data_IF_427132327325
#
_entry.id   IF_427132327325
#
_cell.length_a   1.000
_cell.length_b   1.000
_cell.length_c   1.000
_cell.angle_alpha   90.00
_cell.angle_beta   90.00
_cell.angle_gamma   90.00
#
_symmetry.space_group_name_H-M   'P 1'
#
loop_
_entity.id
_entity.type
_entity.pdbx_description
1 polymer ?
#
# COMPACT_ATOMS: atom_id res chain seq x y z
N UNK A 1 13.30 -6.44 2.61
CA UNK A 1 12.54 -6.11 2.81
C UNK A 1 10.81 -5.74 1.92
N UNK A 2 9.89 -6.08 2.72
CA UNK A 2 8.47 -6.01 2.33
C UNK A 2 7.80 -4.93 1.64
N UNK A 3 8.46 -3.36 2.47
CA UNK A 3 8.36 -1.90 2.31
C UNK A 3 9.20 -1.18 2.01
N UNK A 4 10.07 -1.19 1.31
CA UNK A 4 10.70 -0.19 1.24
C UNK A 4 11.07 0.60 0.10
N UNK A 5 11.61 2.28 0.76
CA UNK A 5 11.52 3.03 -1.00
C UNK A 5 12.82 3.19 -1.33
N UNK A 6 12.54 3.23 -2.55
CA UNK A 6 14.06 3.26 -2.98
C UNK A 6 14.83 4.79 -3.40
N UNK A 7 14.49 5.10 -2.79
CA UNK A 7 15.23 7.13 -2.70
C UNK A 7 14.27 8.14 -3.65
N UNK A 8 14.46 8.99 -3.43
CA UNK A 8 14.21 9.84 -4.58
C UNK A 8 13.88 11.77 -3.75
N UNK A 9 13.29 12.31 -4.29
CA UNK A 9 13.19 14.07 -3.72
C UNK A 9 12.67 13.90 -2.16
N UNK A 10 12.16 13.12 -1.79
CA UNK A 10 11.34 12.96 -0.60
C UNK A 10 11.67 12.46 0.10
N UNK A 11 12.26 11.64 -0.13
CA UNK A 11 13.44 10.61 0.68
C UNK A 11 15.07 11.31 0.93
N UNK A 12 15.12 12.33 0.17
CA UNK A 12 16.13 13.05 0.53
C UNK A 12 17.86 12.27 0.18
N UNK A 13 17.63 11.27 -0.54
CA UNK A 13 18.70 10.67 -0.88
C UNK A 13 18.59 9.47 -2.40
N UNK A 14 19.73 9.71 -3.10
CA UNK A 14 19.20 9.09 -4.40
C UNK A 14 19.20 7.37 -4.43
N UNK A 15 18.91 7.06 -5.72
CA UNK A 15 18.22 5.20 -5.50
C UNK A 15 19.69 4.73 -5.60
N UNK A 16 20.96 5.40 -5.91
CA UNK A 16 22.00 4.33 -6.00
C UNK A 16 22.98 4.71 -4.62
N UNK A 17 22.95 5.84 -3.55
CA UNK A 17 23.04 5.75 -2.12
C UNK A 17 22.30 4.73 -1.52
N UNK A 18 20.71 4.47 -1.41
CA UNK A 18 19.78 3.73 -0.60
C UNK A 18 20.51 2.47 -1.45
N UNK A 19 20.29 1.79 -2.60
CA UNK A 19 20.63 0.36 -2.70
C UNK A 19 22.12 0.10 -2.43
N UNK A 20 23.49 0.74 -2.28
CA UNK A 20 24.50 0.22 -1.73
C UNK A 20 24.42 0.56 -0.18
N UNK A 21 23.67 0.90 0.47
CA UNK A 21 23.25 0.92 1.91
C UNK A 21 22.24 -0.14 2.09
N UNK A 22 21.63 -0.55 1.23
CA UNK A 22 20.16 -1.70 1.94
C UNK A 22 21.61 -3.27 1.82
N UNK A 23 22.31 -2.99 0.38
CA UNK A 23 22.92 -4.32 0.04
C UNK A 23 24.47 -4.64 1.24
N UNK A 24 24.88 -3.26 1.62
CA UNK A 24 25.64 -3.41 2.89
C UNK A 24 25.13 -3.65 4.17
N UNK A 25 23.92 -3.82 3.93
CA UNK A 25 23.13 -4.35 5.64
C UNK A 25 22.32 -5.87 5.18
N UNK A 26 22.93 -6.50 4.19
CA UNK A 26 22.40 -7.52 3.86
C UNK A 26 20.43 -7.61 3.52
N UNK A 27 20.33 -6.86 3.03
CA UNK A 27 18.91 -6.20 2.03
C UNK A 27 19.44 -6.63 0.50
N UNK A 28 18.79 -7.99 0.28
CA UNK A 28 18.99 -8.43 -0.94
C UNK A 28 17.97 -8.49 -1.97
N UNK A 29 16.60 -8.13 -1.36
CA UNK A 29 15.53 -8.32 -2.37
C UNK A 29 14.85 -6.83 -1.56
N UNK A 30 13.67 -6.37 -2.47
CA UNK A 30 13.09 -5.22 -1.58
C UNK A 30 11.23 -5.00 -2.68
N UNK A 31 10.59 -4.86 -2.04
CA UNK A 31 9.43 -4.18 -2.61
C UNK A 31 8.95 -2.57 -2.40
N UNK A 32 8.50 -2.23 -3.82
CA UNK A 32 8.47 -0.82 -3.64
C UNK A 32 7.71 -0.45 -3.58
N UNK A 33 6.59 -0.18 -2.74
CA UNK A 33 5.10 -0.11 -3.12
C UNK A 33 4.34 1.49 -3.15
N UNK A 34 5.27 1.92 -4.19
CA UNK A 34 4.69 3.32 -3.91
C UNK A 34 5.40 4.42 -3.45
N UNK A 35 6.80 4.84 -3.51
CA UNK A 35 7.19 6.14 -3.12
C UNK A 35 7.28 7.15 -4.34
N UNK A 36 8.26 8.01 -4.00
CA UNK A 36 8.47 9.90 -4.79
C UNK A 36 8.94 8.88 -5.91
N UNK A 37 9.29 8.45 -6.94
CA UNK A 37 9.92 8.08 -7.65
C UNK A 37 8.61 7.73 -8.81
N UNK A 38 8.63 8.32 -10.10
CA UNK A 38 8.03 8.06 -10.97
C UNK A 38 7.97 6.32 -11.76
N UNK A 39 6.69 6.14 -12.27
CA UNK A 39 6.94 4.96 -11.85
C UNK A 39 7.61 4.16 -13.26
N UNK A 40 7.65 5.08 -14.43
CA UNK A 40 8.65 4.63 -15.02
C UNK A 40 10.44 4.42 -15.09
N UNK A 41 10.66 5.51 -13.90
CA UNK A 41 12.35 4.99 -13.05
C UNK A 41 11.75 4.22 -12.41
N UNK A 42 10.97 3.64 -11.83
CA UNK A 42 11.23 1.92 -10.89
C UNK A 42 11.30 1.40 -11.63
N UNK A 43 10.85 1.08 -12.47
CA UNK A 43 10.81 0.16 -13.95
C UNK A 43 12.21 -0.25 -14.59
N UNK A 44 12.91 1.44 -14.66
CA UNK A 44 13.97 1.01 -15.69
C UNK A 44 14.80 0.51 -14.05
N UNK A 45 14.68 1.19 -12.63
CA UNK A 45 16.02 0.53 -12.08
C UNK A 45 15.70 -1.21 -11.78
N UNK A 46 14.47 -1.52 -11.21
CA UNK A 46 14.10 -2.97 -11.85
C UNK A 46 14.70 -3.71 -12.80
N UNK A 47 14.53 -3.00 -14.14
CA UNK A 47 15.39 -3.94 -15.09
C UNK A 47 16.56 -3.79 -15.22
N UNK A 48 17.20 -2.56 -14.32
CA UNK A 48 18.98 -2.65 -14.17
C UNK A 48 19.51 -3.81 -13.38
N UNK A 49 19.19 -3.79 -12.06
CA UNK A 49 19.06 -4.71 -10.73
C UNK A 49 18.60 -5.82 -11.81
N UNK A 50 17.33 -6.29 -12.35
CA UNK A 50 17.63 -7.67 -12.86
C UNK A 50 18.27 -8.29 -13.63
N UNK A 51 19.22 -6.88 -14.88
CA UNK A 51 20.63 -7.61 -15.45
C UNK A 51 21.32 -7.56 -14.49
N UNK A 52 21.86 -7.13 -13.58
CA UNK A 52 22.54 -6.88 -12.50
C UNK A 52 23.93 -5.52 -12.90
N UNK A 53 23.07 -4.97 -14.42
CA UNK A 53 23.76 -3.62 -14.47
C UNK A 53 23.77 -2.23 -13.78
N UNK A 54 23.57 -2.59 -12.43
CA UNK A 54 24.13 -1.76 -11.54
C UNK A 54 24.06 -2.54 -10.11
N UNK A 55 24.61 -2.16 -9.11
CA UNK A 55 24.07 -2.32 -7.47
C UNK A 55 23.32 -2.11 -6.91
N UNK A 56 22.02 -3.06 -6.94
CA UNK A 56 21.06 -2.65 -6.06
C UNK A 56 20.21 -4.35 -5.54
N UNK A 57 19.59 -4.27 -4.64
CA UNK A 57 18.88 -5.13 -4.44
C UNK A 57 17.76 -5.61 -5.44
N UNK A 58 16.99 -7.14 -5.27
CA UNK A 58 16.38 -7.36 -6.74
C UNK A 58 14.59 -6.49 -6.04
N UNK A 59 14.12 -5.88 -6.81
CA UNK A 59 13.28 -4.79 -6.73
C UNK A 59 12.02 -5.81 -7.25
N UNK A 60 11.08 -5.49 -6.54
CA UNK A 60 9.46 -5.39 -7.04
C UNK A 60 9.19 -4.25 -6.88
N UNK A 61 8.27 -3.44 -8.31
CA UNK A 61 7.76 -2.28 -8.47
C UNK A 61 6.47 -2.47 -8.49
N UNK A 62 5.90 -1.95 -7.68
CA UNK A 62 4.18 -1.90 -7.48
C UNK A 62 3.85 -0.09 -7.73
N UNK A 63 2.61 -0.19 -8.99
CA UNK A 63 2.14 0.84 -8.83
C UNK A 63 1.06 1.67 -7.87
N UNK A 64 0.96 2.99 -8.09
CA UNK A 64 0.31 3.08 -6.55
C UNK A 64 -0.96 3.35 -8.20
N UNK A 65 -2.18 3.00 -7.11
CA UNK A 65 -3.70 3.25 -8.03
C UNK A 65 -3.58 4.87 -7.75
N UNK A 66 -4.71 4.95 -9.20
CA UNK A 66 -4.50 6.38 -9.72
C UNK A 66 -6.12 6.61 -8.90
N UNK A 67 -6.36 7.82 -7.70
CA UNK A 67 -7.81 8.30 -7.06
C UNK A 67 -8.46 9.10 -8.04
N UNK A 68 -8.00 9.55 -9.32
CA UNK A 68 -8.49 9.92 -10.81
C UNK A 68 -10.08 8.90 -11.22
N UNK A 69 -9.58 7.38 -10.98
CA UNK A 69 -10.31 6.32 -11.16
C UNK A 69 -11.70 6.70 -10.57
N UNK A 70 -12.79 6.87 -11.67
CA UNK A 70 -14.47 6.57 -11.74
C UNK A 70 -15.12 5.76 -11.39
N UNK A 71 -15.01 4.95 -12.73
CA UNK A 71 -15.63 3.69 -12.28
C UNK A 71 -14.70 2.65 -12.53
N UNK A 72 -15.64 1.30 -12.00
CA UNK A 72 -14.80 -0.13 -11.82
C UNK A 72 -14.27 -0.90 -13.29
N UNK A 73 -14.84 -0.14 -14.33
CA UNK A 73 -14.21 -0.43 -15.66
C UNK A 73 -12.61 0.46 -16.19
N UNK A 74 -12.78 1.52 -15.76
CA UNK A 74 -11.84 2.19 -16.00
C UNK A 74 -10.59 1.69 -15.11
N UNK A 75 -11.37 1.16 -13.29
CA UNK A 75 -10.33 0.56 -12.69
C UNK A 75 -9.44 -0.30 -13.25
N UNK A 76 -10.32 -1.51 -14.00
CA UNK A 76 -9.90 -2.80 -14.27
C UNK A 76 -8.58 -2.48 -15.81
N UNK A 77 -8.93 -1.16 -16.53
CA UNK A 77 -8.42 -0.79 -17.77
C UNK A 77 -6.83 -0.07 -16.98
N UNK A 78 -7.67 0.51 -16.27
CA UNK A 78 -5.97 1.04 -15.06
C UNK A 78 -5.38 0.03 -14.74
N UNK A 79 -5.44 -1.41 -14.00
CA UNK A 79 -4.80 -2.12 -13.41
C UNK A 79 -4.25 -3.03 -14.75
N UNK A 80 -4.70 -2.91 -16.08
CA UNK A 80 -4.24 -3.78 -17.17
C UNK A 80 -2.91 -3.26 -17.54
N UNK A 81 -3.03 -1.98 -17.78
CA UNK A 81 -2.10 -0.88 -18.43
C UNK A 81 -0.85 -1.35 -17.72
N UNK A 82 -0.69 -0.88 -16.10
CA UNK A 82 0.31 -1.15 -15.53
C UNK A 82 0.82 -2.62 -15.18
N UNK A 83 0.33 -3.69 -15.91
CA UNK A 83 0.42 -4.98 -15.76
C UNK A 83 1.22 -5.02 -17.03
N UNK A 84 0.88 -4.08 -18.47
CA UNK A 84 1.63 -4.54 -19.68
C UNK A 84 2.64 -4.11 -19.82
N UNK A 85 3.03 -2.33 -18.30
CA UNK A 85 4.01 -1.68 -18.64
C UNK A 85 4.87 -2.41 -17.83
N UNK A 86 4.61 -3.61 -16.72
CA UNK A 86 6.07 -4.21 -16.49
C UNK A 86 5.49 -4.06 -14.55
N UNK A 87 4.67 -3.80 -14.17
CA UNK A 87 4.13 -3.56 -12.59
C UNK A 87 4.13 -5.12 -12.06
N UNK A 88 5.02 -5.21 -10.72
CA UNK A 88 4.42 -6.67 -9.88
C UNK A 88 3.14 -6.48 -9.19
N UNK A 89 3.01 -5.46 -9.13
CA UNK A 89 1.82 -5.56 -8.25
C UNK A 89 0.81 -3.71 -8.10
N UNK A 90 -0.46 -3.74 -7.76
CA UNK A 90 -0.59 -2.05 -6.91
C UNK A 90 -0.59 -1.82 -5.69
N UNK A 91 -0.64 -0.88 -5.18
CA UNK A 91 -0.30 0.03 -3.79
C UNK A 91 -1.42 0.74 -4.03
N UNK A 92 -2.92 0.44 -3.14
CA UNK A 92 -3.95 1.57 -2.90
C UNK A 92 -3.90 2.64 -2.02
N UNK A 93 -4.28 3.67 -2.04
CA UNK A 93 -4.96 4.36 -0.28
C UNK A 93 -5.72 4.19 0.05
N UNK A 94 -6.97 3.41 -1.24
CA UNK A 94 -8.28 3.72 -1.04
C UNK A 94 -9.25 4.58 -2.13
N UNK A 95 -10.03 4.10 -2.61
CA UNK A 95 -11.01 4.82 -3.33
C UNK A 95 -12.38 4.38 -3.26
N UNK A 96 -12.97 4.59 -3.63
CA UNK A 96 -15.07 3.94 -3.58
C UNK A 96 -14.86 2.52 -3.57
N UNK A 97 -15.81 1.56 -2.85
CA UNK A 97 -15.52 0.48 -2.57
C UNK A 97 -15.88 -0.24 -3.79
N UNK A 98 -16.51 0.13 -4.70
CA UNK A 98 -16.77 -0.82 -6.32
C UNK A 98 -15.70 -0.59 -6.74
N UNK A 99 -14.56 0.48 -6.96
CA UNK A 99 -13.92 0.86 -8.00
C UNK A 99 -12.12 -0.09 -6.97
N UNK A 100 -12.50 -0.31 -5.66
CA UNK A 100 -11.26 -1.02 -5.18
C UNK A 100 -11.57 -2.37 -5.31
N UNK A 101 -12.76 -2.98 -5.43
CA UNK A 101 -13.22 -4.98 -5.43
C UNK A 101 -12.76 -4.42 -7.03
N UNK A 102 -13.34 -3.67 -8.17
CA UNK A 102 -13.11 -4.10 -9.26
C UNK A 102 -11.36 -4.04 -9.29
N UNK A 103 -10.64 -3.17 -9.03
CA UNK A 103 -9.28 -3.15 -9.19
C UNK A 103 -8.22 -4.47 -8.67
N UNK A 104 -8.54 -4.78 -7.41
CA UNK A 104 -8.03 -5.77 -6.77
C UNK A 104 -8.21 -7.19 -7.61
N UNK A 105 -9.81 -7.51 -7.91
CA UNK A 105 -10.14 -8.62 -8.72
C UNK A 105 -9.27 -8.52 -9.75
N UNK A 106 -9.53 -7.68 -10.51
CA UNK A 106 -8.67 -7.32 -12.01
C UNK A 106 -7.11 -7.64 -11.73
N UNK A 107 -6.47 -7.48 -10.53
CA UNK A 107 -5.25 -7.22 -10.39
C UNK A 107 -4.75 -9.25 -10.10
N UNK A 108 -5.67 -9.44 -9.02
CA UNK A 108 -6.00 -10.98 -9.12
C UNK A 108 -5.75 -12.19 -10.62
N UNK A 109 -6.88 -11.46 -10.98
CA UNK A 109 -6.72 -12.45 -12.21
C UNK A 109 -5.58 -11.79 -13.33
N UNK A 110 -4.98 -11.64 -13.22
CA UNK A 110 -3.42 -10.74 -13.69
C UNK A 110 -2.56 -11.36 -13.04
N UNK A 111 -2.71 -12.51 -11.91
CA UNK A 111 -1.11 -13.22 -11.13
C UNK A 111 -0.24 -11.97 -10.76
N UNK A 112 -1.11 -10.68 -10.48
CA UNK A 112 -0.19 -9.50 -9.30
C UNK A 112 -0.58 -9.86 -8.33
N UNK A 113 0.30 -8.68 -7.39
CA UNK A 113 0.22 -8.66 -6.08
C UNK A 113 -0.53 -7.13 -5.71
N UNK A 114 -1.30 -7.07 -4.60
CA UNK A 114 -1.67 -5.97 -3.64
C UNK A 114 -1.56 -5.89 -2.87
N UNK A 115 -1.12 -4.40 -2.23
CA UNK A 115 -0.97 -4.08 -0.98
C UNK A 115 -1.98 -2.31 -1.06
N UNK A 116 -2.41 -1.96 0.52
CA UNK A 116 -2.99 -1.33 0.72
C UNK A 116 -2.66 -0.89 2.10
N UNK A 117 -2.30 1.12 1.84
CA UNK A 117 -2.47 1.55 2.87
C UNK A 117 -3.63 1.98 3.37
N UNK A 118 -4.77 1.62 3.82
CA UNK A 118 -5.78 2.16 4.15
C UNK A 118 -5.78 3.45 5.11
N UNK A 119 -5.51 4.18 3.97
CA UNK A 119 -6.09 5.97 4.40
C UNK A 119 -7.36 6.11 5.26
N UNK A 120 -7.26 6.70 6.54
CA UNK A 120 -7.90 6.91 7.82
C UNK A 120 -9.02 7.51 7.45
N UNK A 121 -8.89 8.50 5.99
CA UNK A 121 -10.30 9.11 5.61
C UNK A 121 -10.78 7.93 4.61
N UNK A 122 -10.59 7.03 4.26
CA UNK A 122 -11.98 5.94 3.93
C UNK A 122 -12.16 4.51 4.48
N UNK A 123 -11.61 4.11 5.68
CA UNK A 123 -11.41 3.33 6.53
C UNK A 123 -12.99 2.98 6.95
N UNK A 124 -14.09 4.02 6.75
CA UNK A 124 -15.14 4.13 7.27
C UNK A 124 -16.41 3.21 5.83
N UNK A 125 -15.60 3.46 4.93
CA UNK A 125 -16.06 2.78 3.47
C UNK A 125 -15.52 1.66 2.94
N UNK A 126 -14.40 0.98 3.28
CA UNK A 126 -13.36 0.29 3.22
C UNK A 126 -12.63 -0.45 3.94
N UNK A 127 -12.70 -1.13 4.65
CA UNK A 127 -11.68 -0.98 5.73
C UNK A 127 -10.64 -2.76 5.35
N UNK A 128 -10.02 -3.07 6.27
CA UNK A 128 -9.16 -4.17 6.23
C UNK A 128 -9.87 -5.59 6.03
N UNK A 129 -11.14 -5.32 6.59
CA UNK A 129 -11.75 -6.53 6.42
C UNK A 129 -12.64 -7.27 4.76
N UNK A 130 -12.83 -5.88 4.29
CA UNK A 130 -13.54 -5.54 3.21
C UNK A 130 -12.23 -6.36 1.78
N UNK A 131 -11.09 -5.45 2.22
CA UNK A 131 -9.91 -5.30 1.21
C UNK A 131 -9.69 -6.84 1.34
N UNK A 132 -9.65 -7.60 2.22
CA UNK A 132 -9.17 -9.23 2.51
C UNK A 132 -10.21 -10.28 1.95
N UNK A 133 -11.59 -9.83 1.66
CA UNK A 133 -12.27 -10.68 1.28
C UNK A 133 -12.71 -10.60 -0.40
N UNK A 134 -12.10 -9.23 -0.30
CA UNK A 134 -11.72 -8.92 -2.37
C UNK A 134 -11.01 -9.15 -2.94
N UNK A 135 -10.11 -10.07 -1.80
CA UNK A 135 -8.44 -10.62 -2.51
C UNK A 135 -7.23 -10.19 -2.40
N UNK A 136 -6.96 -8.79 -1.72
CA UNK A 136 -5.90 -8.31 -0.76
C UNK A 136 -4.57 -9.22 -0.89
N UNK A 137 -3.68 -9.01 -1.04
CA UNK A 137 -2.81 -10.18 -0.21
C UNK A 137 -1.94 -9.61 0.36
N UNK A 138 -1.76 -8.26 0.75
CA UNK A 138 -1.17 -6.99 1.83
C UNK A 138 -1.49 -6.27 2.49
N UNK A 139 -1.54 -5.66 3.78
CA UNK A 139 -1.86 -4.28 4.16
C UNK A 139 -0.44 -3.70 4.64
N UNK A 140 -0.49 -2.20 4.85
CA UNK A 140 0.33 -1.24 5.06
C UNK A 140 0.37 -1.29 6.31
N UNK A 141 1.09 -0.56 7.16
CA UNK A 141 1.14 0.20 8.47
C UNK A 141 -0.28 -0.09 9.65
N UNK A 142 -1.21 -1.08 9.33
CA UNK A 142 -2.12 -1.58 10.32
C UNK A 142 -3.18 -0.76 10.23
N UNK A 143 -3.52 0.51 9.40
CA UNK A 143 -4.35 1.20 9.63
C UNK A 143 -5.74 0.28 8.78
N UNK A 144 -6.72 0.92 9.39
CA UNK A 144 -8.39 -0.13 8.98
C UNK A 144 -8.50 -0.89 9.50
N UNK A 145 -7.36 -1.81 10.75
CA UNK A 145 -7.19 -3.03 11.22
C UNK A 145 -7.84 -2.70 12.71
N UNK A 146 -8.17 -1.55 13.49
CA UNK A 146 -8.29 -1.35 14.86
C UNK A 146 -10.12 -0.91 14.12
N UNK A 147 -10.15 0.20 13.27
CA UNK A 147 -11.23 -0.07 12.43
C UNK A 147 -12.20 -1.10 12.66
N UNK A 148 -12.00 -2.19 12.37
CA UNK A 148 -12.60 -3.73 11.39
C UNK A 148 -12.51 -4.20 12.39
N UNK A 149 -12.30 -4.09 13.93
CA UNK A 149 -12.42 -5.06 15.06
C UNK A 149 -13.46 -4.51 15.67
N UNK A 150 -14.46 -3.34 15.60
CA UNK A 150 -15.69 -2.88 15.91
C UNK A 150 -17.03 -3.33 15.14
N UNK A 151 -17.69 -4.36 15.86
CA UNK A 151 -18.83 -5.23 15.52
C UNK A 151 -20.03 -4.33 15.40
N UNK A 152 -19.87 -3.65 16.53
CA UNK A 152 -21.24 -2.78 16.77
C UNK A 152 -21.97 -1.56 15.95
N UNK A 153 -20.56 -0.97 15.42
CA UNK A 153 -20.72 0.13 14.89
C UNK A 153 -19.23 0.43 14.07
N UNK A 154 -19.52 1.30 12.81
CA UNK A 154 -18.49 1.70 12.26
C UNK A 154 -18.28 2.62 12.62
N UNK A 155 -16.86 2.96 12.43
CA UNK A 155 -15.52 4.31 13.29
C UNK A 155 -14.73 4.51 12.00
N UNK A 156 -14.97 6.06 12.33
CA UNK A 156 -14.11 7.46 11.67
C UNK A 156 -13.77 8.43 12.88
N UNK A 157 -12.71 8.09 13.59
CA UNK A 157 -12.84 8.71 14.66
C UNK A 157 -11.37 9.07 14.68
N UNK A 158 -11.38 10.48 13.66
CA UNK A 158 -10.43 11.53 13.63
C UNK A 158 -9.98 12.78 13.62
N UNK A 159 -9.42 13.50 14.41
CA UNK A 159 -9.92 14.77 15.11
C UNK A 159 -10.30 15.97 14.18
N UNK A 160 -10.80 16.91 13.77
CA UNK A 160 -11.16 17.65 12.73
C UNK A 160 -10.02 18.24 12.03
N UNK A 161 -8.64 18.56 12.85
CA UNK A 161 -7.56 19.15 12.92
C UNK A 161 -6.57 18.15 12.48
N UNK A 162 -6.82 17.16 11.64
CA UNK A 162 -6.20 15.38 11.30
C UNK A 162 -5.41 15.81 9.94
N UNK A 163 -3.93 16.09 10.60
CA UNK A 163 -3.00 16.40 9.37
C UNK A 163 -2.59 14.81 8.91
N UNK A 164 -3.05 14.48 7.84
CA UNK A 164 -2.63 13.37 7.09
C UNK A 164 -1.13 13.73 6.86
N UNK A 165 -0.45 14.13 6.41
CA UNK A 165 0.53 14.51 5.70
C UNK A 165 1.52 14.40 7.18
N UNK A 166 1.15 14.87 8.39
CA UNK A 166 1.85 14.10 9.43
C UNK A 166 2.18 12.93 9.60
N UNK A 167 3.15 11.92 9.68
CA UNK A 167 3.27 10.10 10.00
C UNK A 167 2.84 10.47 11.38
N UNK A 168 3.61 10.97 12.21
CA UNK A 168 3.88 10.59 13.68
C UNK A 168 1.96 10.98 14.15
N UNK A 169 1.57 12.38 13.62
CA UNK A 169 -0.26 12.22 14.10
C UNK A 169 -0.38 11.28 13.58
N UNK A 170 -0.47 10.70 12.72
CA UNK A 170 -1.05 9.70 12.14
C UNK A 170 -1.78 8.03 12.96
N UNK A 171 -0.25 8.09 13.15
CA UNK A 171 0.35 6.86 14.39
C UNK A 171 -0.25 7.16 15.46
N UNK A 172 -0.37 8.10 16.03
CA UNK A 172 -0.54 8.44 17.61
C UNK A 172 -2.50 8.96 17.55
N UNK A 173 -2.96 8.89 16.35
CA UNK A 173 -4.13 8.83 16.67
C UNK A 173 -4.72 7.78 16.35
N UNK A 174 -4.48 6.55 15.02
CA UNK A 174 -4.74 5.23 15.03
C UNK A 174 -4.25 4.20 16.22
N UNK A 175 -3.19 5.04 17.14
CA UNK A 175 -3.22 4.20 18.18
C UNK A 175 -4.12 4.66 19.53
N UNK A 176 -4.71 5.73 19.13
CA UNK A 176 -5.97 5.80 20.25
C UNK A 176 -7.22 4.77 20.04
N UNK A 177 -7.42 4.81 18.71
CA UNK A 177 -8.30 3.47 18.31
C UNK A 177 -8.11 1.95 19.03
N UNK A 178 -6.82 1.95 18.99
CA UNK A 178 -6.52 0.24 19.54
C UNK A 178 -6.50 0.34 20.47
N UNK A 179 -7.20 1.30 21.35
CA UNK A 179 -7.17 1.32 23.07
C UNK A 179 -8.64 0.59 23.20
N UNK A 180 -9.74 1.23 22.33
CA UNK A 180 -11.14 1.08 22.31
C UNK A 180 -11.35 -0.10 21.32
N UNK A 181 -10.20 -0.43 20.43
CA UNK A 181 -10.75 -1.30 20.07
C UNK A 181 -10.84 -2.97 20.88
N UNK A 182 -11.06 -4.19 20.23
CA UNK A 182 -11.28 -5.12 20.71
C UNK A 182 -10.23 -5.70 21.70
N UNK A 183 -10.70 -6.49 22.68
CA UNK A 183 -9.36 -7.02 23.81
C UNK A 183 -8.61 -7.84 23.01
N UNK A 184 -7.27 -8.09 23.19
CA UNK A 184 -6.58 -9.39 22.74
C UNK A 184 -7.55 -10.65 23.45
N UNK A 185 -7.67 -11.73 21.97
CA UNK A 185 -8.68 -12.68 22.37
C UNK A 185 -9.83 -12.99 22.93
N UNK A 186 -10.54 -11.66 22.87
CA UNK A 186 -11.74 -11.72 22.73
C UNK A 186 -12.46 -11.94 21.58
N UNK A 187 -13.85 -12.23 21.70
CA UNK A 187 -14.92 -12.67 20.48
C UNK A 187 -14.39 -11.76 19.40
N UNK A 188 -14.37 -10.34 19.59
CA UNK A 188 -14.31 -9.50 18.82
C UNK A 188 -12.80 -9.60 17.94
N UNK A 189 -12.05 -10.24 18.80
CA UNK A 189 -10.30 -10.17 18.21
C UNK A 189 -10.31 -11.55 16.74
N UNK A 190 -11.07 -12.35 17.54
CA UNK A 190 -11.25 -13.69 16.75
C UNK A 190 -12.02 -13.63 15.31
N UNK A 191 -12.85 -12.56 15.42
CA UNK A 191 -13.67 -12.31 14.47
C UNK A 191 -12.78 -11.60 13.05
#
# INVERSE_FOLDING_TARGET
DTHGHIGGRSQGASPDYVFKLWMAHGVTTIREPGGSLSHKLKLELKNKSKKNTIIAPRIYAFSTFNSRVKSPEEARNWVRDNAKKGSDGIKFFGAAPDIMQAAIEENKNLGLRSTSHHAQLNVVRWNVLNSARAGLNSMEHWYGLPEALFNDRIIQNYPPDYNYQNEQHRFEQAGKLWKQAAKPYSEHWNN
#
